data_IF_328779049156
#
_entry.id   IF_328779049156
#
_cell.length_a   1.000
_cell.length_b   1.000
_cell.length_c   1.000
_cell.angle_alpha   90.00
_cell.angle_beta   90.00
_cell.angle_gamma   90.00
#
_symmetry.space_group_name_H-M   'P 1'
#
loop_
_entity.id
_entity.type
_entity.pdbx_description
1 polymer ?
#
# COMPACT_ATOMS: atom_id res chain seq x y z
N UNK A 1 9.32 28.03 -22.36
CA UNK A 1 8.08 26.25 -22.79
C UNK A 1 7.66 26.45 -21.50
N UNK A 2 6.00 26.14 -21.63
CA UNK A 2 5.28 25.71 -20.12
C UNK A 2 5.43 24.34 -20.06
N UNK A 3 5.97 24.15 -18.74
CA UNK A 3 5.29 22.78 -17.87
C UNK A 3 3.90 22.34 -18.04
N UNK A 4 3.38 21.56 -18.74
CA UNK A 4 1.97 21.24 -18.61
C UNK A 4 1.76 19.60 -17.63
N UNK A 5 0.98 19.27 -16.87
CA UNK A 5 0.66 17.97 -16.40
C UNK A 5 -0.22 17.73 -17.26
N UNK A 6 0.41 16.22 -17.86
CA UNK A 6 -0.01 15.53 -19.24
C UNK A 6 -1.18 14.90 -18.29
N UNK A 7 -1.17 14.09 -16.96
CA UNK A 7 -1.21 12.68 -16.58
C UNK A 7 -1.06 13.06 -15.18
N UNK A 8 -1.83 12.26 -14.10
CA UNK A 8 -1.68 11.80 -12.73
C UNK A 8 -2.47 10.70 -12.59
N UNK A 9 -1.69 10.15 -11.34
CA UNK A 9 -2.08 8.98 -10.81
C UNK A 9 -2.35 8.87 -9.52
N UNK A 10 -2.98 8.13 -8.57
CA UNK A 10 -3.25 7.95 -7.44
C UNK A 10 -2.61 6.28 -6.60
N UNK A 11 -1.78 6.48 -5.74
CA UNK A 11 -1.00 5.40 -5.29
C UNK A 11 -1.26 5.52 -3.45
N UNK A 12 -2.55 4.68 -3.29
CA UNK A 12 -2.09 4.21 -1.78
C UNK A 12 -1.19 2.68 -1.59
N UNK A 13 -0.96 2.50 -0.73
CA UNK A 13 0.70 1.43 -0.14
C UNK A 13 -0.16 1.11 1.16
N UNK A 14 -0.17 -0.09 1.44
CA UNK A 14 -0.82 -0.91 2.03
C UNK A 14 0.89 -1.34 3.05
N UNK A 15 1.14 -0.37 4.39
CA UNK A 15 2.40 -0.65 4.80
C UNK A 15 2.34 -1.05 6.22
N UNK A 16 2.25 -2.51 6.60
CA UNK A 16 1.46 -2.51 7.93
C UNK A 16 2.86 -2.76 9.07
N UNK A 17 4.05 -2.68 8.83
CA UNK A 17 5.70 -2.86 8.78
C UNK A 17 5.63 -1.83 9.81
N UNK A 18 5.06 -0.38 8.98
CA UNK A 18 5.61 0.50 8.86
C UNK A 18 4.69 1.35 9.99
N UNK A 19 3.92 0.88 10.62
CA UNK A 19 2.99 1.37 12.13
C UNK A 19 3.88 1.96 13.00
N UNK A 20 4.71 0.53 13.29
CA UNK A 20 5.28 0.83 14.75
C UNK A 20 6.16 2.40 14.46
N UNK A 21 6.76 2.65 13.42
CA UNK A 21 7.37 4.09 13.37
C UNK A 21 6.34 5.30 13.45
N UNK A 22 5.15 5.42 13.28
CA UNK A 22 4.53 6.43 13.87
C UNK A 22 4.47 6.54 15.00
N UNK A 23 4.81 8.20 15.38
CA UNK A 23 4.75 8.98 16.83
C UNK A 23 4.41 8.32 17.70
N UNK A 24 3.00 7.58 17.99
CA UNK A 24 2.58 7.38 19.21
C UNK A 24 3.17 6.31 19.38
N UNK A 25 2.65 5.06 18.13
CA UNK A 25 3.21 3.65 18.57
C UNK A 25 4.52 3.55 18.66
N UNK A 26 5.86 4.32 18.14
CA UNK A 26 7.21 4.31 18.87
C UNK A 26 7.34 4.51 19.70
N UNK A 27 6.83 5.54 20.52
CA UNK A 27 6.90 5.89 21.95
C UNK A 27 6.35 5.36 22.99
N UNK A 28 5.16 4.44 22.42
CA UNK A 28 4.75 3.39 23.76
C UNK A 28 5.21 2.27 23.70
N UNK A 29 5.50 1.75 22.38
CA UNK A 29 6.22 0.52 22.26
C UNK A 29 7.31 0.17 23.16
N UNK A 30 8.30 1.52 23.41
CA UNK A 30 9.36 1.22 24.15
C UNK A 30 9.14 1.10 25.41
N UNK A 31 7.76 1.72 26.12
CA UNK A 31 6.98 1.71 27.86
C UNK A 31 6.70 0.74 27.74
N UNK A 32 6.05 -0.41 26.56
CA UNK A 32 5.32 -1.22 26.55
C UNK A 32 5.33 -2.32 25.48
N UNK A 33 5.94 -3.44 26.18
CA UNK A 33 6.58 -4.64 25.31
C UNK A 33 5.75 -5.75 24.66
N UNK A 34 4.36 -5.56 25.23
CA UNK A 34 3.19 -6.12 24.04
C UNK A 34 2.55 -5.52 23.29
N UNK A 35 2.54 -4.12 23.23
CA UNK A 35 1.81 -3.15 22.44
C UNK A 35 2.16 -3.67 20.99
N UNK A 36 3.39 -3.72 20.72
CA UNK A 36 3.83 -4.39 19.32
C UNK A 36 3.01 -5.85 18.46
N UNK A 37 2.82 -6.57 19.33
CA UNK A 37 2.26 -8.06 19.20
C UNK A 37 0.70 -7.51 19.18
N UNK A 38 0.19 -6.83 19.92
CA UNK A 38 -1.37 -6.15 19.86
C UNK A 38 -1.29 -5.09 19.00
N UNK A 39 -0.77 -4.80 17.97
CA UNK A 39 -0.86 -3.75 16.93
C UNK A 39 -0.68 -4.63 16.12
N UNK A 40 0.07 -5.40 16.01
CA UNK A 40 0.10 -6.32 14.74
C UNK A 40 -0.74 -7.28 14.43
N UNK A 41 -1.31 -7.93 15.76
CA UNK A 41 -3.19 -8.89 15.93
C UNK A 41 -3.94 -8.05 15.08
N UNK A 42 -4.15 -6.82 14.87
CA UNK A 42 -5.77 -6.15 14.83
C UNK A 42 -5.19 -5.32 13.49
N UNK A 43 -3.99 -5.16 12.81
CA UNK A 43 -3.62 -4.43 11.19
C UNK A 43 -3.93 -5.75 10.35
N UNK A 44 -5.28 -5.00 9.54
CA UNK A 44 -5.92 -5.65 8.35
C UNK A 44 -5.06 -5.99 7.35
N UNK A 45 -5.42 -7.27 7.08
CA UNK A 45 -3.91 -7.49 5.52
C UNK A 45 -4.76 -6.90 4.29
N UNK A 46 -3.87 -6.98 3.27
CA UNK A 46 -4.01 -6.26 2.40
C UNK A 46 -5.18 -6.98 1.35
N UNK A 47 -5.83 -8.08 1.69
CA UNK A 47 -6.96 -7.93 0.81
C UNK A 47 -8.16 -7.26 1.60
N UNK A 48 -7.93 -7.79 2.86
CA UNK A 48 -9.33 -6.73 3.88
C UNK A 48 -8.88 -4.63 3.48
N UNK A 49 -7.42 -4.85 3.45
CA UNK A 49 -7.21 -3.37 2.69
C UNK A 49 -7.98 -2.84 1.21
N UNK A 50 -7.86 -4.09 0.86
CA UNK A 50 -8.36 -3.80 -1.14
C UNK A 50 -10.22 -3.62 -0.64
N UNK A 51 -10.71 -4.36 -0.23
CA UNK A 51 -12.03 -4.77 -0.33
C UNK A 51 -12.76 -3.44 0.85
N UNK A 52 -11.91 -2.64 1.18
CA UNK A 52 -12.23 -1.50 2.18
C UNK A 52 -13.11 -0.71 0.93
N UNK A 53 -14.21 -0.34 1.34
CA UNK A 53 -15.29 0.51 0.35
C UNK A 53 -14.45 1.74 -0.13
N UNK A 54 -14.38 2.75 0.58
CA UNK A 54 -13.59 3.38 0.31
C UNK A 54 -12.22 3.61 -0.33
N UNK A 55 -11.61 2.56 -0.29
CA UNK A 55 -10.16 2.51 -0.83
C UNK A 55 -10.69 2.42 -2.16
N UNK A 56 -11.50 1.47 -2.51
CA UNK A 56 -11.81 1.10 -3.88
C UNK A 56 -12.88 2.70 -4.71
N UNK A 57 -13.19 3.04 -3.36
CA UNK A 57 -13.50 4.97 -4.28
C UNK A 57 -12.12 5.68 -4.92
N UNK A 58 -11.34 5.75 -3.47
CA UNK A 58 -10.11 6.35 -4.36
C UNK A 58 -9.31 5.86 -5.09
N UNK A 59 -9.26 5.07 -5.52
CA UNK A 59 -8.91 4.27 -6.99
C UNK A 59 -9.91 4.46 -8.23
N UNK A 60 -11.34 5.07 -8.20
CA UNK A 60 -11.90 5.27 -8.76
C UNK A 60 -12.55 3.94 -9.28
N UNK A 61 -12.51 2.78 -8.28
CA UNK A 61 -13.28 1.11 -8.68
C UNK A 61 -14.78 1.59 -8.56
N UNK A 62 -15.13 2.86 -7.65
CA UNK A 62 -16.41 3.06 -7.12
C UNK A 62 -16.87 4.80 -7.07
N UNK A 63 -17.82 5.23 -7.67
CA UNK A 63 -18.27 6.48 -7.12
C UNK A 63 -18.12 6.58 -5.53
N UNK A 64 -18.17 7.88 -5.30
CA UNK A 64 -18.29 7.97 -4.26
C UNK A 64 -19.71 8.23 -3.48
N UNK A 65 -20.21 8.70 -4.09
CA UNK A 65 -21.98 8.62 -3.82
C UNK A 65 -22.31 6.94 -3.39
N UNK A 66 -21.66 5.69 -4.05
CA UNK A 66 -22.20 4.43 -3.77
C UNK A 66 -21.69 4.25 -2.31
N UNK A 67 -20.81 5.07 -1.34
CA UNK A 67 -20.86 4.90 -0.10
C UNK A 67 -22.18 4.79 0.44
N UNK A 68 -22.66 6.23 0.58
CA UNK A 68 -24.02 6.36 1.08
C UNK A 68 -25.56 5.02 1.00
N UNK A 69 -24.75 3.67 0.11
CA UNK A 69 -25.38 2.75 0.01
C UNK A 69 -24.99 1.95 0.78
N UNK A 70 -24.03 2.07 2.10
CA UNK A 70 -23.36 0.87 2.67
C UNK A 70 -23.41 1.40 4.01
N UNK A 71 -24.22 0.31 4.15
CA UNK A 71 -23.97 0.66 6.33
C UNK A 71 -22.51 1.18 7.35
N UNK A 72 -22.71 1.97 7.87
CA UNK A 72 -21.31 2.28 8.45
C UNK A 72 -21.43 1.06 9.79
N UNK A 73 -19.90 0.56 10.47
CA UNK A 73 -18.89 0.84 9.87
C UNK A 73 -18.53 -0.19 8.34
N UNK A 74 -18.12 0.62 7.34
CA UNK A 74 -17.54 0.00 6.28
C UNK A 74 -16.65 -1.06 6.37
N UNK A 75 -15.84 -0.95 6.75
CA UNK A 75 -14.88 -2.19 7.09
C UNK A 75 -15.77 -4.08 7.97
N UNK A 76 -16.63 -3.68 8.14
CA UNK A 76 -17.80 -5.03 7.95
C UNK A 76 -18.53 -5.00 6.34
N UNK A 77 -18.40 -4.40 5.49
CA UNK A 77 -18.96 -4.30 4.48
C UNK A 77 -17.95 -4.39 3.19
N UNK A 78 -17.24 -5.66 3.09
CA UNK A 78 -16.28 -5.76 1.97
C UNK A 78 -16.72 -5.78 0.79
N UNK A 79 -16.48 -4.72 -0.46
CA UNK A 79 -16.62 -5.19 -1.84
C UNK A 79 -15.86 -6.44 -2.18
N UNK A 80 -16.70 -7.65 -2.83
CA UNK A 80 -16.48 -8.82 -2.86
C UNK A 80 -15.77 -8.59 -4.21
N UNK A 81 -15.59 -8.20 -5.20
CA UNK A 81 -15.07 -8.19 -6.60
C UNK A 81 -14.01 -7.26 -6.55
N UNK A 82 -13.22 -6.63 -5.04
CA UNK A 82 -12.33 -5.39 -4.70
C UNK A 82 -11.43 -6.10 -6.09
N UNK A 83 -10.68 -4.71 -6.76
CA UNK A 83 -9.60 -4.98 -7.87
C UNK A 83 -8.10 -3.92 -6.91
N UNK A 84 -7.32 -4.25 -7.69
CA UNK A 84 -5.82 -3.65 -6.78
C UNK A 84 -5.58 -1.94 -7.79
N UNK A 85 -6.52 -2.46 -8.77
CA UNK A 85 -6.31 -1.31 -9.94
C UNK A 85 -6.77 -1.01 -10.19
N UNK A 86 -7.58 0.54 -10.47
CA UNK A 86 -8.61 1.08 -10.98
C UNK A 86 -8.66 2.42 -12.03
N UNK A 87 -9.40 2.93 -12.59
CA UNK A 87 -8.71 4.55 -13.44
C UNK A 87 -8.08 5.39 -12.57
N UNK A 88 -8.15 5.70 -11.23
CA UNK A 88 -7.60 6.53 -10.90
C UNK A 88 -5.79 6.30 -10.33
N UNK A 89 -6.07 4.84 -10.56
CA UNK A 89 -4.61 4.57 -10.02
C UNK A 89 -4.59 3.14 -9.34
N UNK A 90 -3.56 2.66 -8.12
CA UNK A 90 -3.81 1.22 -7.43
C UNK A 90 -3.63 1.47 -6.09
N UNK A 91 -3.43 0.42 -5.90
CA UNK A 91 -3.65 -0.44 -4.49
C UNK A 91 -2.19 -1.20 -4.66
N UNK A 92 -0.96 -0.64 -3.78
CA UNK A 92 0.61 -1.88 -3.44
C UNK A 92 0.47 -2.33 -2.38
N UNK A 93 1.10 -3.50 -2.41
CA UNK A 93 1.65 -4.15 -0.78
C UNK A 93 3.02 -3.62 -0.70
N UNK A 94 3.29 -3.69 0.71
CA UNK A 94 4.26 -3.50 1.23
C UNK A 94 5.37 -3.97 0.90
N UNK A 95 5.49 -5.51 0.24
CA UNK A 95 6.90 -5.98 -0.44
C UNK A 95 7.32 -5.27 -1.64
N UNK A 96 6.02 -5.15 -2.69
CA UNK A 96 6.73 -4.50 -3.85
C UNK A 96 6.79 -2.81 -3.50
N UNK A 97 6.34 -2.25 -2.86
CA UNK A 97 6.67 -0.68 -2.61
C UNK A 97 8.24 -1.25 -2.07
N UNK A 98 8.88 -2.11 -0.64
CA UNK A 98 9.83 -1.57 -0.54
C UNK A 98 10.92 -2.11 -1.48
N UNK A 99 10.25 -2.46 -3.28
CA UNK A 99 10.76 -3.02 -4.13
C UNK A 99 11.15 -1.48 -4.70
N UNK A 100 10.19 -0.70 -4.87
CA UNK A 100 10.18 1.05 -5.82
C UNK A 100 11.54 1.58 -4.76
N UNK A 101 11.29 1.29 -3.71
CA UNK A 101 12.17 2.24 -2.44
C UNK A 101 13.40 1.70 -2.58
N UNK A 102 13.69 0.77 -3.13
CA UNK A 102 15.23 0.05 -3.23
C UNK A 102 15.71 0.78 -4.70
N UNK A 103 14.87 1.09 -5.47
CA UNK A 103 15.41 1.07 -6.94
C UNK A 103 15.15 2.90 -6.70
N UNK A 104 14.56 3.61 -5.88
CA UNK A 104 14.36 4.87 -5.80
C UNK A 104 15.81 5.58 -5.15
N UNK A 105 16.30 4.18 -4.32
CA UNK A 105 17.87 4.80 -3.29
C UNK A 105 18.56 5.12 -4.21
N UNK A 106 19.17 6.22 -4.72
CA UNK A 106 19.92 6.88 -5.18
C UNK A 106 21.73 7.02 -4.40
N UNK A 107 21.50 6.52 -3.04
CA UNK A 107 21.88 6.87 -1.64
C UNK A 107 22.23 5.68 -1.61
N UNK A 108 22.06 4.63 -1.87
CA UNK A 108 22.63 3.16 -1.20
C UNK A 108 22.14 3.20 0.46
N UNK A 109 21.01 3.57 0.79
CA UNK A 109 20.73 3.87 2.26
C UNK A 109 19.69 2.09 2.85
N UNK A 110 19.01 1.26 1.34
CA UNK A 110 18.15 0.75 1.40
C UNK A 110 19.25 -0.52 1.34
N UNK A 111 18.84 -1.78 2.45
CA UNK A 111 19.91 -3.13 2.00
C UNK A 111 18.54 -4.02 2.02
N UNK A 112 18.64 -4.92 1.33
CA UNK A 112 17.81 -6.12 1.25
C UNK A 112 18.11 -7.34 1.48
N UNK A 113 17.49 -8.03 2.01
CA UNK A 113 17.88 -9.59 1.84
C UNK A 113 18.34 -10.61 0.62
N UNK A 114 18.99 -11.20 0.43
CA UNK A 114 18.80 -11.87 -0.91
C UNK A 114 17.43 -12.65 -1.08
N UNK A 115 17.24 -13.47 0.06
CA UNK A 115 15.76 -13.96 -0.03
C UNK A 115 14.61 -13.44 -0.20
N UNK A 116 14.34 -11.74 0.54
CA UNK A 116 13.59 -11.09 0.31
C UNK A 116 13.70 -10.90 -1.33
N UNK A 117 14.49 -10.17 -1.83
CA UNK A 117 14.58 -10.10 -3.50
C UNK A 117 14.12 -10.95 -4.37
N UNK A 118 14.36 -12.06 -3.92
CA UNK A 118 14.32 -13.89 -4.63
C UNK A 118 12.70 -13.77 -4.71
N UNK A 119 12.02 -13.45 -3.19
CA UNK A 119 10.40 -13.38 -3.19
C UNK A 119 9.62 -11.88 -4.07
N UNK A 120 10.05 -11.48 -4.42
CA UNK A 120 9.61 -9.76 -4.44
C UNK A 120 9.74 -9.81 -5.98
N UNK A 121 11.16 -9.94 -6.56
CA UNK A 121 11.65 -9.92 -8.28
C UNK A 121 10.64 -9.82 -8.93
N UNK A 122 10.24 -10.97 -9.16
CA UNK A 122 9.13 -11.39 -10.36
C UNK A 122 7.78 -10.77 -9.91
N UNK A 123 7.55 -10.08 -8.79
CA UNK A 123 6.17 -9.02 -8.76
C UNK A 123 6.79 -7.52 -9.11
N UNK A 124 7.66 -7.21 -9.20
CA UNK A 124 8.25 -6.38 -9.21
C UNK A 124 8.39 -5.33 -10.89
N UNK A 125 9.29 -6.72 -11.34
CA UNK A 125 8.96 -6.75 -12.42
C UNK A 125 7.94 -6.59 -13.39
N UNK A 126 6.76 -7.71 -12.79
CA UNK A 126 5.70 -7.63 -13.87
C UNK A 126 4.85 -6.12 -13.77
N UNK A 127 5.19 -5.47 -12.95
CA UNK A 127 4.77 -4.00 -12.74
C UNK A 127 4.29 -3.09 -14.66
N UNK A 128 3.52 -2.48 -14.82
CA UNK A 128 3.63 -1.82 -16.15
C UNK A 128 4.73 -0.57 -16.34
N UNK A 129 5.29 -0.33 -15.27
CA UNK A 129 5.78 0.83 -15.34
C UNK A 129 7.33 0.30 -15.33
N UNK A 130 7.58 -0.72 -15.02
CA UNK A 130 9.03 -1.05 -14.66
C UNK A 130 9.24 -1.32 -15.90
N UNK A 131 10.81 -1.34 -16.18
CA UNK A 131 11.44 -1.20 -17.91
C UNK A 131 12.99 -2.45 -17.19
N UNK A 132 13.42 -2.67 -18.29
CA UNK A 132 14.52 -3.20 -18.77
C UNK A 132 15.54 -2.75 -17.54
N UNK A 133 15.55 -1.27 -17.69
CA UNK A 133 17.15 -0.20 -17.23
C UNK A 133 16.95 -0.05 -15.82
N UNK A 134 15.51 -0.31 -15.35
CA UNK A 134 14.85 -0.22 -13.49
C UNK A 134 15.80 -1.66 -13.08
N UNK A 135 15.69 -2.51 -13.63
CA UNK A 135 16.09 -3.62 -12.82
C UNK A 135 17.73 -4.08 -12.77
#
# INVERSE_FOLDING_TARGET
>A
MSVVVKDCSYCLVHVPDFIRFGSKPFRDIETNNDLCKRIYKNVRSYNEAIAYPPNQVFIGNKHPDDLNDIPQPWYEHPVEDAKRKGPFGEMMPEDEFIGWLKMADDFNLVWLEPNFINRIKGKVESHPLIHYEDL
#
